data_IF_420084837685
#
_entry.id   IF_420084837685
#
_cell.length_a   1.000
_cell.length_b   1.000
_cell.length_c   1.000
_cell.angle_alpha   90.00
_cell.angle_beta   90.00
_cell.angle_gamma   90.00
#
_symmetry.space_group_name_H-M   'P 1'
#
loop_
_entity.id
_entity.type
_entity.pdbx_description
1 polymer ?
#
# COMPACT_ATOMS: atom_id res chain seq x y z
N UNK A 1 5.38 7.74 2.89
CA UNK A 1 5.29 7.71 1.42
C UNK A 1 6.90 8.76 1.53
N UNK A 2 7.95 7.99 0.48
CA UNK A 2 9.01 8.72 0.48
C UNK A 2 8.67 9.88 -0.56
N UNK A 3 8.95 11.55 0.26
CA UNK A 3 8.61 12.28 -0.36
C UNK A 3 10.06 12.11 -1.37
N UNK A 4 9.99 12.47 -2.62
CA UNK A 4 10.80 12.08 -3.43
C UNK A 4 10.88 13.57 -3.61
N UNK A 5 11.95 13.98 -3.62
CA UNK A 5 12.53 15.19 -3.82
C UNK A 5 12.43 15.86 -5.46
N UNK A 6 11.76 16.69 -5.06
CA UNK A 6 11.36 17.60 -6.58
C UNK A 6 13.05 17.91 -7.38
N UNK A 7 13.78 17.46 -8.04
CA UNK A 7 15.04 17.62 -8.24
C UNK A 7 14.75 19.41 -8.96
N UNK A 8 14.19 19.16 -10.20
CA UNK A 8 14.08 20.31 -11.32
C UNK A 8 12.18 20.04 -12.15
N UNK A 9 11.61 21.27 -12.85
CA UNK A 9 10.54 20.99 -13.96
C UNK A 9 11.45 20.19 -15.22
N UNK A 10 10.28 19.36 -15.43
CA UNK A 10 10.56 18.33 -16.51
C UNK A 10 10.54 19.34 -17.65
N UNK A 11 11.77 18.36 -18.54
CA UNK A 11 12.19 19.09 -20.03
C UNK A 11 11.52 18.05 -20.63
N UNK A 12 11.26 18.85 -22.39
CA UNK A 12 10.82 17.97 -23.59
C UNK A 12 11.11 16.35 -23.73
N UNK A 13 12.59 16.04 -23.27
CA UNK A 13 12.86 15.02 -22.96
C UNK A 13 12.54 13.87 -22.26
N UNK A 14 12.15 14.41 -20.62
CA UNK A 14 11.75 13.37 -20.21
C UNK A 14 9.96 13.38 -19.97
N UNK A 15 9.52 14.46 -20.78
CA UNK A 15 8.13 13.64 -21.59
C UNK A 15 8.30 12.96 -22.53
N UNK A 16 8.65 13.09 -23.34
CA UNK A 16 9.03 11.95 -24.69
C UNK A 16 9.28 10.32 -24.10
N UNK A 17 10.27 10.80 -23.22
CA UNK A 17 10.59 9.45 -22.38
C UNK A 17 9.55 9.17 -21.81
N UNK A 18 8.77 9.78 -20.79
CA UNK A 18 7.27 9.01 -20.33
C UNK A 18 6.67 8.64 -21.45
N UNK A 19 6.63 9.24 -22.39
CA UNK A 19 5.66 8.49 -23.29
C UNK A 19 6.14 7.20 -23.90
N UNK A 20 7.29 6.95 -23.94
CA UNK A 20 8.08 5.84 -24.52
C UNK A 20 7.77 4.85 -23.45
N UNK A 21 7.97 5.32 -22.36
CA UNK A 21 7.88 3.98 -21.09
C UNK A 21 6.37 4.14 -20.78
N UNK A 22 5.46 4.37 -21.40
CA UNK A 22 3.66 4.62 -21.25
C UNK A 22 3.72 3.34 -22.27
N UNK A 23 4.14 3.68 -23.66
CA UNK A 23 4.22 2.46 -25.00
C UNK A 23 3.95 1.28 -24.52
N UNK A 24 5.49 1.31 -23.87
CA UNK A 24 6.28 -0.15 -23.25
C UNK A 24 5.80 -0.69 -22.36
N UNK A 25 5.12 -0.24 -21.29
CA UNK A 25 4.32 -0.26 -19.79
C UNK A 25 3.31 -0.94 -21.00
N UNK A 26 2.20 -0.12 -21.63
CA UNK A 26 0.94 -1.03 -22.22
C UNK A 26 1.50 -2.64 -23.00
N UNK A 27 2.60 -2.69 -23.97
CA UNK A 27 3.56 -3.50 -24.34
C UNK A 27 3.69 -5.02 -23.43
N UNK A 28 3.99 -4.54 -22.68
CA UNK A 28 4.60 -5.01 -21.45
C UNK A 28 3.51 -6.04 -20.80
N UNK A 29 1.86 -5.25 -20.00
CA UNK A 29 1.05 -5.44 -19.62
C UNK A 29 0.29 -6.60 -20.94
N UNK A 30 0.41 -6.27 -21.95
CA UNK A 30 -0.66 -7.28 -22.67
C UNK A 30 0.59 -8.29 -23.16
N UNK A 31 1.34 -8.35 -23.39
CA UNK A 31 2.37 -9.65 -23.32
C UNK A 31 2.45 -10.56 -21.63
N UNK A 32 2.38 -10.24 -20.99
CA UNK A 32 2.10 -10.95 -19.56
C UNK A 32 0.91 -11.55 -19.51
N UNK A 33 -0.19 -10.61 -19.29
CA UNK A 33 -1.57 -11.14 -19.67
C UNK A 33 -1.60 -12.16 -20.13
N UNK A 34 -0.99 -12.17 -21.49
CA UNK A 34 -1.18 -13.74 -22.86
C UNK A 34 -0.35 -15.00 -22.17
N UNK A 35 0.94 -14.56 -21.59
CA UNK A 35 1.61 -15.71 -20.62
C UNK A 35 1.40 -15.91 -19.47
N UNK A 36 0.50 -15.15 -18.67
CA UNK A 36 -0.10 -15.59 -17.64
C UNK A 36 -1.13 -16.56 -18.08
N UNK A 37 -2.11 -16.57 -18.63
CA UNK A 37 -3.09 -17.06 -19.66
C UNK A 37 -2.21 -18.44 -20.29
N UNK A 38 -1.57 -18.05 -20.95
CA UNK A 38 -0.87 -19.68 -21.52
C UNK A 38 -0.62 -20.85 -20.33
N UNK A 39 -0.02 -20.30 -19.30
CA UNK A 39 0.34 -20.95 -18.48
C UNK A 39 0.00 -21.60 -17.09
N UNK A 40 -1.48 -20.68 -17.18
CA UNK A 40 -3.18 -20.98 -16.03
C UNK A 40 -2.22 -20.38 -14.74
N UNK A 41 -1.66 -19.62 -14.56
CA UNK A 41 -0.94 -18.82 -13.19
C UNK A 41 -2.36 -17.72 -12.45
N UNK A 42 -1.95 -19.08 -11.12
CA UNK A 42 -3.73 -18.25 -10.42
C UNK A 42 -2.88 -17.35 -10.01
N UNK A 43 -3.31 -16.30 -10.67
CA UNK A 43 -2.82 -14.66 -10.35
C UNK A 43 -3.45 -13.38 -11.67
N UNK A 44 -3.63 -12.22 -11.18
CA UNK A 44 -4.25 -11.39 -11.54
C UNK A 44 -3.23 -10.26 -11.74
N UNK A 45 -3.22 -10.00 -13.07
CA UNK A 45 -1.97 -8.40 -13.30
C UNK A 45 -3.09 -7.40 -13.00
N UNK A 46 -2.47 -6.23 -12.67
CA UNK A 46 -3.09 -5.30 -12.61
C UNK A 46 -2.64 -3.92 -13.21
N UNK A 47 -1.25 -3.87 -12.87
CA UNK A 47 -0.43 -2.60 -13.48
C UNK A 47 0.94 -3.02 -13.83
N UNK A 48 1.64 -2.66 -14.98
CA UNK A 48 2.80 -2.54 -14.88
C UNK A 48 3.27 -1.37 -15.19
N UNK A 49 4.57 -1.21 -14.48
CA UNK A 49 4.96 0.35 -14.16
C UNK A 49 6.65 0.59 -14.59
N UNK A 50 7.03 1.40 -15.30
CA UNK A 50 8.72 1.62 -15.69
C UNK A 50 9.12 2.73 -14.90
N UNK A 51 10.43 2.35 -14.20
CA UNK A 51 11.38 3.48 -13.18
C UNK A 51 11.88 4.14 -14.63
N UNK A 52 12.33 5.36 -13.95
CA UNK A 52 12.58 6.32 -14.66
C UNK A 52 14.66 5.92 -14.23
N UNK A 53 14.93 5.39 -13.31
CA UNK A 53 16.22 5.59 -13.17
C UNK A 53 17.21 4.59 -13.36
N UNK A 54 16.29 3.05 -13.91
CA UNK A 54 16.58 2.00 -14.68
C UNK A 54 15.70 1.55 -15.56
N UNK A 55 16.21 0.49 -16.74
CA UNK A 55 15.33 0.11 -17.11
C UNK A 55 15.28 -1.51 -16.09
N UNK A 56 14.01 -1.06 -15.19
CA UNK A 56 13.31 -1.79 -14.39
C UNK A 56 11.93 -1.97 -14.44
N UNK A 57 11.24 -2.40 -14.69
CA UNK A 57 9.98 -2.91 -15.29
C UNK A 57 9.37 -3.70 -13.44
N UNK A 58 8.49 -2.84 -13.36
CA UNK A 58 7.76 -3.58 -12.14
C UNK A 58 6.50 -3.92 -12.46
N UNK A 59 6.15 -5.38 -12.02
CA UNK A 59 4.40 -6.12 -12.46
C UNK A 59 3.90 -6.11 -11.08
N UNK A 60 2.56 -5.01 -10.44
CA UNK A 60 1.93 -5.49 -9.75
C UNK A 60 0.83 -6.82 -9.98
N UNK A 61 0.86 -7.29 -9.31
CA UNK A 61 -0.10 -8.53 -9.00
C UNK A 61 -0.71 -8.54 -7.91
N UNK A 62 -2.06 -9.47 -7.74
CA UNK A 62 -3.09 -10.03 -7.24
C UNK A 62 -3.09 -11.33 -7.21
N UNK A 63 -2.95 -12.10 -6.30
CA UNK A 63 -2.92 -13.44 -5.69
C UNK A 63 -3.39 -14.01 -4.57
N UNK A 64 -4.47 -14.99 -4.78
CA UNK A 64 -4.81 -15.84 -2.98
C UNK A 64 -3.90 -16.55 -2.19
N UNK A 65 -3.03 -16.87 -2.80
CA UNK A 65 -2.18 -17.97 -2.93
C UNK A 65 -0.65 -17.80 -3.17
N UNK A 66 0.73 -18.61 -3.06
CA UNK A 66 1.41 -18.79 -3.58
C UNK A 66 1.67 -19.12 -5.24
N UNK A 67 2.15 -18.36 -5.84
CA UNK A 67 2.19 -18.72 -7.21
C UNK A 67 4.02 -18.81 -7.52
N UNK A 68 4.11 -19.42 -8.46
CA UNK A 68 5.13 -19.57 -8.77
C UNK A 68 5.20 -18.87 -10.59
N UNK A 69 6.23 -18.44 -10.39
CA UNK A 69 6.26 -17.09 -11.58
C UNK A 69 7.50 -17.08 -11.92
N UNK A 70 8.48 -17.85 -11.89
CA UNK A 70 10.14 -18.03 -12.45
C UNK A 70 10.33 -18.11 -13.55
N UNK A 71 9.61 -19.04 -14.12
CA UNK A 71 9.49 -18.76 -16.17
C UNK A 71 8.91 -17.71 -16.15
N UNK A 72 7.80 -17.30 -15.77
CA UNK A 72 7.17 -16.35 -16.36
C UNK A 72 7.96 -14.69 -16.46
N UNK A 73 9.08 -14.93 -15.43
CA UNK A 73 9.89 -14.02 -15.11
C UNK A 73 10.60 -13.94 -16.08
N UNK A 74 11.84 -15.09 -16.38
CA UNK A 74 12.86 -15.65 -17.84
C UNK A 74 12.06 -15.17 -18.79
N UNK A 75 10.91 -15.34 -19.58
CA UNK A 75 10.07 -15.14 -21.11
C UNK A 75 10.12 -13.14 -20.63
N UNK A 76 9.46 -12.91 -19.80
CA UNK A 76 9.50 -11.29 -19.89
C UNK A 76 10.88 -10.58 -19.88
N UNK A 77 11.99 -11.19 -19.07
CA UNK A 77 13.38 -10.87 -19.15
C UNK A 77 14.00 -11.05 -20.37
N UNK A 78 13.97 -11.68 -21.25
CA UNK A 78 14.15 -11.99 -22.45
C UNK A 78 13.12 -11.57 -23.59
N UNK A 79 11.94 -11.38 -23.47
CA UNK A 79 11.45 -10.24 -24.38
C UNK A 79 11.66 -8.75 -24.44
N UNK A 80 11.75 -8.44 -23.23
CA UNK A 80 12.02 -6.68 -22.85
C UNK A 80 13.03 -6.08 -22.37
N UNK A 81 14.26 -7.20 -22.52
CA UNK A 81 15.47 -7.13 -22.22
C UNK A 81 16.16 -6.44 -20.76
N UNK A 82 15.30 -6.05 -19.72
CA UNK A 82 15.23 -5.43 -18.89
C UNK A 82 14.88 -6.34 -17.48
N UNK A 83 15.30 -5.52 -16.24
CA UNK A 83 15.43 -6.13 -14.81
C UNK A 83 13.58 -6.15 -14.50
N UNK A 84 13.22 -7.39 -14.74
CA UNK A 84 11.55 -7.35 -14.22
C UNK A 84 11.54 -7.79 -12.55
N UNK A 85 11.22 -6.86 -12.05
CA UNK A 85 10.62 -6.91 -10.66
C UNK A 85 8.69 -7.20 -10.31
N UNK A 86 8.41 -8.32 -9.87
CA UNK A 86 7.14 -9.00 -9.54
C UNK A 86 6.74 -8.51 -7.99
N UNK A 87 5.75 -7.81 -7.83
CA UNK A 87 5.51 -7.20 -6.53
C UNK A 87 3.57 -7.83 -6.43
N UNK A 88 3.92 -8.67 -5.48
CA UNK A 88 2.13 -8.51 -4.99
C UNK A 88 1.66 -7.59 -4.09
N UNK A 89 0.35 -7.31 -4.11
CA UNK A 89 -0.36 -6.15 -4.24
C UNK A 89 -1.67 -6.80 -3.53
N UNK A 90 -2.16 -6.17 -2.08
CA UNK A 90 -3.25 -6.46 -1.20
C UNK A 90 -4.57 -6.40 -2.09
N UNK A 91 -6.09 -6.68 -1.74
CA UNK A 91 -7.15 -6.47 -2.65
C UNK A 91 -7.39 -4.92 -2.34
N UNK A 92 -6.76 -4.08 -1.34
CA UNK A 92 -6.89 -2.36 -0.93
C UNK A 92 -5.86 -1.90 -1.56
N UNK A 93 -4.35 -2.19 -2.02
CA UNK A 93 -3.73 -1.46 -2.88
C UNK A 93 -3.50 -2.02 -4.14
N UNK A 94 -4.52 -2.65 -5.03
CA UNK A 94 -5.56 -3.09 -6.03
C UNK A 94 -6.39 -1.93 -6.11
N UNK A 95 -7.31 -1.71 -5.01
CA UNK A 95 -8.26 -0.23 -5.51
C UNK A 95 -7.69 0.75 -5.37
N UNK A 96 -6.47 1.08 -4.83
CA UNK A 96 -5.70 2.28 -4.71
C UNK A 96 -4.96 2.48 -5.74
N UNK A 97 -4.44 1.38 -6.93
CA UNK A 97 -3.54 1.58 -7.93
C UNK A 97 -4.46 1.69 -8.87
N UNK A 98 -5.93 0.95 -9.16
CA UNK A 98 -6.99 1.44 -10.20
C UNK A 98 -7.80 2.70 -9.75
N UNK A 99 -7.80 3.17 -8.41
CA UNK A 99 -8.74 4.26 -8.44
C UNK A 99 -10.04 3.74 -8.19
N UNK A 100 -10.98 5.18 -8.01
CA UNK A 100 -12.30 4.78 -8.02
C UNK A 100 -13.70 5.74 -6.95
N UNK A 101 -14.69 5.48 -6.91
CA UNK A 101 -15.31 5.81 -6.19
C UNK A 101 -16.12 4.67 -5.45
N UNK A 102 -16.02 5.69 -4.07
CA UNK A 102 -16.68 5.01 -2.74
C UNK A 102 -18.30 5.40 -2.75
N UNK A 103 -19.20 3.98 -2.38
CA UNK A 103 -20.30 4.13 -1.85
C UNK A 103 -21.24 5.87 -1.20
N UNK A 104 -19.90 6.94 -0.86
CA UNK A 104 -20.26 7.95 -0.51
C UNK A 104 -20.22 8.94 -1.75
N UNK A 105 -19.94 8.45 -2.65
CA UNK A 105 -19.88 9.18 -3.76
C UNK A 105 -18.60 10.01 -3.89
N UNK A 106 -17.86 10.00 -3.14
CA UNK A 106 -16.24 10.34 -3.23
C UNK A 106 -14.88 9.48 -3.63
N UNK A 107 -14.13 10.25 -3.92
CA UNK A 107 -12.82 9.27 -4.33
C UNK A 107 -12.33 8.50 -3.35
N UNK A 108 -12.19 7.29 -3.71
CA UNK A 108 -11.67 6.54 -2.42
C UNK A 108 -11.17 7.17 -1.20
N UNK A 109 -11.07 7.12 -0.04
CA UNK A 109 -9.96 7.98 1.26
C UNK A 109 -8.47 6.87 1.47
N UNK A 110 -8.27 5.68 0.37
CA UNK A 110 -6.90 4.77 0.69
C UNK A 110 -6.11 5.81 -1.03
N UNK A 111 -6.66 6.56 -2.13
CA UNK A 111 -5.98 7.24 -3.18
C UNK A 111 -5.41 8.22 -2.41
N UNK A 112 -6.63 9.53 -1.61
CA UNK A 112 -6.71 10.70 -1.62
C UNK A 112 -5.91 10.95 -0.30
N UNK A 113 -6.66 10.91 0.73
CA UNK A 113 -5.85 11.46 1.83
C UNK A 113 -5.67 10.43 3.03
N UNK A 114 -6.00 9.34 2.98
CA UNK A 114 -5.52 7.97 3.66
C UNK A 114 -4.44 6.85 3.76
N UNK A 115 -3.26 7.28 2.73
CA UNK A 115 -2.38 6.39 2.58
C UNK A 115 -2.44 5.35 3.37
N UNK A 116 -2.45 5.20 4.94
CA UNK A 116 -1.77 4.27 5.62
C UNK A 116 -3.30 4.27 6.76
N UNK A 117 -3.66 3.52 7.02
CA UNK A 117 -4.65 3.15 8.53
C UNK A 117 -4.58 1.95 8.95
N UNK A 118 -4.94 2.03 10.36
CA UNK A 118 -5.18 0.91 11.54
C UNK A 118 -5.79 -0.29 10.97
N UNK A 119 -5.87 -1.42 11.10
CA UNK A 119 -7.09 -2.67 11.03
C UNK A 119 -8.23 -2.26 11.85
N UNK A 120 -9.49 -2.13 10.93
CA UNK A 120 -10.67 -1.75 11.26
C UNK A 120 -11.29 -3.09 11.65
N UNK A 121 -12.00 -2.93 12.64
CA UNK A 121 -12.98 -3.90 13.02
C UNK A 121 -14.59 -3.51 12.95
N UNK A 122 -15.29 -4.81 12.89
CA UNK A 122 -16.93 -4.95 13.58
C UNK A 122 -17.25 -3.64 14.32
N UNK A 123 -17.10 -4.44 15.35
CA UNK A 123 -17.11 -3.42 16.35
C UNK A 123 -17.18 -1.61 16.38
N UNK A 124 -16.13 -0.89 15.48
CA UNK A 124 -16.18 0.25 15.43
C UNK A 124 -17.33 0.64 14.42
N UNK A 125 -18.09 -0.02 13.61
CA UNK A 125 -19.23 0.16 13.09
C UNK A 125 -20.29 -0.03 13.46
N UNK A 126 -20.33 -0.77 14.80
CA UNK A 126 -21.61 -0.56 16.01
C UNK A 126 -21.54 0.75 16.55
N UNK A 127 -20.43 1.15 17.09
CA UNK A 127 -20.16 2.57 17.60
C UNK A 127 -20.42 3.29 17.02
N UNK A 128 -20.27 3.25 15.46
CA UNK A 128 -21.11 4.32 14.53
C UNK A 128 -22.78 4.50 14.54
N UNK A 129 -23.49 3.55 15.07
CA UNK A 129 -24.76 3.12 14.80
C UNK A 129 -25.18 2.51 12.95
N UNK A 130 -24.14 1.73 12.80
CA UNK A 130 -24.41 1.64 11.20
C UNK A 130 -24.67 0.16 10.95
N UNK A 131 -25.86 0.00 10.21
CA UNK A 131 -26.43 -1.19 9.92
C UNK A 131 -25.00 -2.61 9.62
N UNK A 132 -25.21 -3.41 10.31
CA UNK A 132 -24.41 -4.37 9.98
C UNK A 132 -24.34 -5.00 8.38
N UNK A 133 -25.09 -4.81 7.43
CA UNK A 133 -25.31 -5.32 5.84
C UNK A 133 -23.27 -5.04 5.38
N UNK A 134 -23.22 -6.04 4.80
CA UNK A 134 -21.88 -5.96 4.52
C UNK A 134 -21.67 -5.07 3.11
N UNK A 135 -22.72 -4.55 2.17
CA UNK A 135 -22.39 -3.89 0.88
C UNK A 135 -22.52 -2.55 1.60
N UNK A 136 -23.26 -2.00 2.83
CA UNK A 136 -22.76 -1.00 3.58
C UNK A 136 -21.41 -0.87 4.06
N UNK A 137 -20.65 -1.91 4.63
CA UNK A 137 -19.58 -1.76 5.46
C UNK A 137 -18.41 -1.85 4.55
N UNK A 138 -18.48 -2.85 3.29
CA UNK A 138 -17.40 -3.16 2.78
C UNK A 138 -16.74 -1.42 1.73
N UNK A 139 -15.81 -1.57 2.02
CA UNK A 139 -15.25 -0.69 0.54
C UNK A 139 -15.30 -1.09 -0.69
N UNK A 140 -15.20 -0.62 -1.82
CA UNK A 140 -14.63 -1.65 -3.19
C UNK A 140 -13.76 -2.00 -3.16
N UNK A 141 -12.61 -2.12 -2.17
CA UNK A 141 -11.46 -3.20 -1.98
C UNK A 141 -12.06 -4.54 -1.53
N UNK A 142 -13.29 -4.70 -1.26
CA UNK A 142 -13.86 -5.74 -0.84
C UNK A 142 -13.73 -6.19 1.12
N UNK A 143 -12.98 -4.99 1.53
CA UNK A 143 -12.38 -4.73 3.06
C UNK A 143 -13.44 -3.82 3.35
N UNK A 144 -13.60 -4.07 4.60
CA UNK A 144 -14.24 -2.74 5.82
C UNK A 144 -13.69 -1.30 5.31
N UNK A 145 -14.83 -0.88 5.22
CA UNK A 145 -14.69 0.97 5.10
C UNK A 145 -13.20 1.70 6.40
N UNK A 146 -11.69 1.97 5.29
CA UNK A 146 -10.53 2.48 6.29
C UNK A 146 -11.80 4.11 7.24
N UNK A 147 -12.60 4.73 6.22
CA UNK A 147 -13.20 6.10 7.21
C UNK A 147 -13.78 5.96 8.33
N UNK A 148 -13.89 4.57 8.26
CA UNK A 148 -14.68 4.10 9.81
C UNK A 148 -13.64 4.49 11.04
N UNK A 149 -12.41 3.72 10.91
CA UNK A 149 -11.32 4.75 11.83
C UNK A 149 -11.19 5.16 11.66
N UNK A 150 -11.24 6.18 10.67
CA UNK A 150 -10.62 7.85 10.62
C UNK A 150 -11.67 8.55 12.11
N UNK A 151 -12.96 8.30 11.87
CA UNK A 151 -13.72 8.88 12.35
C UNK A 151 -13.94 8.79 13.67
N UNK A 152 -12.76 8.05 14.57
CA UNK A 152 -13.25 7.16 15.76
C UNK A 152 -12.10 8.30 16.26
N UNK A 153 -12.48 8.29 17.35
CA UNK A 153 -10.97 9.20 18.77
C UNK A 153 -9.72 7.66 18.17
N UNK A 154 -8.67 8.43 17.99
CA UNK A 154 -7.62 7.97 18.58
C UNK A 154 -7.26 7.92 19.67
N UNK A 155 -6.33 6.58 20.48
CA UNK A 155 -5.92 6.56 21.41
C UNK A 155 -5.50 7.98 22.55
N UNK A 156 -5.06 8.55 21.86
CA UNK A 156 -4.87 10.17 22.48
C UNK A 156 -6.17 10.90 22.37
N UNK A 157 -7.01 10.61 22.51
CA UNK A 157 -8.83 10.85 22.39
C UNK A 157 -9.00 12.08 21.09
N UNK A 158 -7.96 12.34 20.78
CA UNK A 158 -7.95 13.49 19.42
C UNK A 158 -9.40 12.72 17.99
N UNK A 159 -10.18 13.60 17.88
CA UNK A 159 -11.01 12.81 17.10
C UNK A 159 -10.22 13.40 15.52
N UNK A 160 -10.38 12.57 14.59
CA UNK A 160 -9.84 12.76 13.15
C UNK A 160 -8.37 12.13 12.86
N UNK A 161 -7.85 11.73 13.98
CA UNK A 161 -6.56 11.55 13.69
C UNK A 161 -6.40 10.32 13.65
N UNK A 162 -5.74 9.57 11.90
CA UNK A 162 -5.84 9.01 10.79
C UNK A 162 -4.95 7.61 11.96
N UNK A 163 -4.53 8.11 12.80
CA UNK A 163 -3.47 6.71 13.54
C UNK A 163 -4.32 6.14 15.28
N UNK A 164 -4.67 5.19 15.01
CA UNK A 164 -5.13 4.73 16.66
C UNK A 164 -5.10 3.26 16.73
N UNK A 165 -3.90 2.55 17.58
CA UNK A 165 -4.15 1.71 17.79
C UNK A 165 -4.89 1.66 19.18
N UNK A 166 -5.80 0.76 18.67
CA UNK A 166 -7.17 0.35 19.52
C UNK A 166 -6.78 -1.27 20.51
N UNK A 167 -5.07 -1.61 20.29
CA UNK A 167 -4.81 -2.99 21.01
C UNK A 167 -3.18 -2.36 21.61
N UNK A 168 -3.31 -2.39 22.53
CA UNK A 168 -2.17 -2.12 23.52
C UNK A 168 -0.78 -1.95 22.84
N UNK A 169 0.14 -1.14 23.31
CA UNK A 169 1.53 -1.02 22.95
C UNK A 169 2.63 -2.40 23.48
N UNK A 170 2.27 -3.57 23.08
CA UNK A 170 2.83 -5.01 23.56
C UNK A 170 3.99 -4.38 22.37
N UNK A 171 5.29 -3.41 22.97
CA UNK A 171 6.64 -3.74 22.12
C UNK A 171 6.61 -5.11 22.20
N UNK A 172 6.63 -5.97 21.10
CA UNK A 172 7.67 -7.11 20.22
C UNK A 172 7.66 -6.73 18.73
N UNK A 173 9.32 -6.89 18.84
CA UNK A 173 9.88 -7.33 17.43
C UNK A 173 10.54 -5.77 17.06
N UNK A 174 11.82 -5.48 17.50
CA UNK A 174 12.76 -5.19 16.79
C UNK A 174 13.41 -3.84 16.69
N UNK A 175 13.84 -2.79 17.04
CA UNK A 175 14.94 -3.28 17.19
C UNK A 175 16.01 -2.45 17.90
N UNK A 176 16.11 -2.19 19.59
CA UNK A 176 17.00 -1.12 20.20
C UNK A 176 18.27 -2.16 20.71
N UNK A 177 19.56 -1.91 20.01
CA UNK A 177 21.05 -2.52 20.19
C UNK A 177 21.59 -1.35 20.99
N UNK A 178 21.57 -1.99 22.36
CA UNK A 178 22.07 -1.10 23.39
C UNK A 178 21.96 -1.70 24.63
N UNK A 179 22.92 -2.21 25.60
CA UNK A 179 22.02 -2.90 26.58
C UNK A 179 21.52 -2.22 28.05
N UNK A 180 20.75 -2.81 28.52
CA UNK A 180 20.40 -2.26 30.32
C UNK A 180 20.14 -3.38 30.82
N UNK A 181 21.06 -3.59 31.29
CA UNK A 181 21.32 -4.81 32.61
C UNK A 181 19.93 -4.39 33.36
N UNK A 182 19.28 -5.65 34.19
CA UNK A 182 18.65 -5.58 35.50
C UNK A 182 17.92 -4.34 36.06
N UNK A 183 16.77 -4.15 35.92
CA UNK A 183 16.20 -3.04 36.91
C UNK A 183 14.79 -3.17 36.65
N UNK A 184 14.13 -3.51 36.76
CA UNK A 184 12.32 -3.11 36.85
C UNK A 184 11.82 -2.09 37.01
N UNK A 185 10.90 -1.51 36.21
CA UNK A 185 10.18 0.04 36.03
C UNK A 185 8.88 -0.42 36.73
N UNK A 186 8.95 0.08 38.22
CA UNK A 186 8.36 0.59 38.92
C UNK A 186 7.88 2.05 38.28
N UNK A 187 6.39 2.64 38.76
CA UNK A 187 6.24 4.11 37.61
C UNK A 187 6.54 5.29 38.48
N UNK A 188 6.23 6.34 37.63
CA UNK A 188 6.26 7.64 38.10
C UNK A 188 7.08 8.52 36.66
N UNK A 189 5.94 9.33 36.35
CA UNK A 189 6.42 10.54 35.75
C UNK A 189 7.73 11.18 34.83
N UNK A 190 7.41 10.88 33.74
CA UNK A 190 8.58 12.06 32.82
C UNK A 190 8.81 13.39 33.01
N UNK A 191 10.48 13.64 33.34
CA UNK A 191 10.50 15.05 33.57
C UNK A 191 11.56 15.63 32.34
N UNK A 192 11.52 16.64 31.77
CA UNK A 192 11.96 17.41 31.20
C UNK A 192 13.29 16.97 29.70
N UNK A 193 12.41 17.33 28.66
CA UNK A 193 13.79 17.34 27.59
C UNK A 193 15.07 18.06 27.82
N UNK A 194 15.81 18.02 27.73
CA UNK A 194 17.39 18.41 27.75
C UNK A 194 17.74 19.23 26.40
N UNK A 195 17.87 20.64 26.32
CA UNK A 195 18.26 21.08 25.33
C UNK A 195 20.06 20.96 25.06
N UNK A 196 20.25 20.61 24.14
CA UNK A 196 22.23 20.62 24.25
C UNK A 196 22.62 20.46 22.76
N UNK A 197 23.65 21.01 22.15
CA UNK A 197 24.58 20.89 21.11
C UNK A 197 25.25 19.77 21.26
#
# INVERSE_FOLDING_TARGET
MSTDKVVRRATQQDITTRLRHQHREREAQRVAVMKIRERSLPMKLVRVEQLFDSPRLVFYFTAEGRVDFRELVRELALAFRCRIEMRQVGARDEAKLVGGYGTCGRPLCCTTWLPGFAPVSIKMAKRQNLSLNPSRLSGLCGRLKCCLRYELPNAAGEQFAGCANEGSCSRSGGGCGGGCSSGGCSGGGCQSCGSGA
#
